data_IF_400903250145
#
_entry.id   IF_400903250145
#
_cell.length_a   1.000
_cell.length_b   1.000
_cell.length_c   1.000
_cell.angle_alpha   90.00
_cell.angle_beta   90.00
_cell.angle_gamma   90.00
#
_symmetry.space_group_name_H-M   'P 1'
#
loop_
_entity.id
_entity.type
_entity.pdbx_description
1 polymer ?
#
# COMPACT_ATOMS: atom_id res chain seq x y z
N UNK A 1 2.48 -6.63 -11.84
CA UNK A 1 3.35 -6.69 -11.25
C UNK A 1 3.48 -6.59 -9.58
N UNK A 2 2.55 -6.06 -8.92
CA UNK A 2 2.53 -5.93 -7.60
C UNK A 2 2.41 -7.08 -6.79
N UNK A 3 2.30 -8.32 -7.00
CA UNK A 3 1.27 -9.64 -6.24
C UNK A 3 2.72 -10.03 -5.04
N UNK A 4 3.23 -9.79 -5.10
CA UNK A 4 4.37 -9.83 -4.02
C UNK A 4 4.81 -8.82 -3.19
N UNK A 5 4.55 -7.71 -2.93
CA UNK A 5 4.37 -6.23 -2.96
C UNK A 5 3.85 -6.09 -1.19
N UNK A 6 4.76 -6.03 -0.19
CA UNK A 6 3.58 -6.36 1.23
C UNK A 6 2.94 -4.96 1.27
N UNK A 7 1.80 -5.26 1.60
CA UNK A 7 1.05 -4.27 2.24
C UNK A 7 0.32 -3.23 1.05
N UNK A 8 0.70 -3.92 -0.44
CA UNK A 8 0.17 -3.43 -1.61
C UNK A 8 -1.76 -3.23 -1.86
N UNK A 9 -2.13 -2.44 -1.91
CA UNK A 9 -3.52 -2.23 -2.21
C UNK A 9 -3.95 -1.68 -3.44
N UNK A 10 -4.63 -2.62 -4.00
CA UNK A 10 -5.09 -2.85 -5.60
C UNK A 10 -5.95 -1.83 -6.40
N UNK A 11 -5.07 -0.67 -7.28
CA UNK A 11 -6.13 -0.01 -7.80
C UNK A 11 -7.31 -0.71 -8.30
N UNK A 12 -8.71 0.39 -8.60
CA UNK A 12 -9.77 0.08 -8.92
C UNK A 12 -9.75 1.03 -9.74
N UNK A 13 -9.79 0.58 -11.22
CA UNK A 13 -10.26 1.44 -12.76
C UNK A 13 -11.48 1.44 -12.67
N UNK A 14 -12.21 2.92 -12.70
CA UNK A 14 -13.70 3.27 -13.46
C UNK A 14 -13.74 3.96 -15.15
N UNK A 15 -14.68 3.11 -15.74
CA UNK A 15 -14.99 3.38 -16.82
C UNK A 15 -15.96 4.58 -16.81
N UNK A 16 -16.08 5.92 -17.48
CA UNK A 16 -16.89 6.24 -17.60
C UNK A 16 -17.49 7.00 -19.12
N UNK A 17 -18.21 7.26 -19.77
CA UNK A 17 -18.71 7.18 -20.97
C UNK A 17 -18.18 8.67 -21.24
N UNK A 18 -18.10 9.19 -22.31
CA UNK A 18 -17.58 10.74 -22.82
C UNK A 18 -18.97 11.04 -23.59
N UNK A 19 -19.27 13.02 -23.10
CA UNK A 19 -20.41 13.24 -23.61
C UNK A 19 -20.14 13.20 -25.19
N UNK A 20 -21.78 12.83 -25.27
CA UNK A 20 -22.20 12.62 -26.88
C UNK A 20 -22.17 13.87 -27.27
N UNK A 21 -21.87 14.14 -28.81
CA UNK A 21 -21.95 15.27 -29.70
C UNK A 21 -22.91 15.06 -30.48
N UNK A 22 -24.09 16.21 -30.45
CA UNK A 22 -24.86 16.10 -31.24
C UNK A 22 -24.43 16.29 -33.00
N UNK A 23 -24.57 15.37 -33.97
CA UNK A 23 -24.40 16.11 -35.33
C UNK A 23 -25.32 16.23 -35.75
N UNK A 24 -25.29 17.40 -36.50
CA UNK A 24 -26.78 17.91 -36.92
C UNK A 24 -26.73 17.20 -38.50
N UNK A 25 -27.62 16.21 -38.35
CA UNK A 25 -27.79 15.64 -39.95
C UNK A 25 -29.43 16.13 -40.37
N UNK A 26 -29.68 16.58 -41.22
CA UNK A 26 -30.44 17.31 -41.90
C UNK A 26 -31.67 16.82 -41.46
N UNK A 27 -32.72 15.89 -41.04
CA UNK A 27 -33.71 15.69 -40.57
C UNK A 27 -33.47 14.18 -38.90
N UNK A 28 -32.28 14.28 -38.05
CA UNK A 28 -32.64 13.67 -37.19
C UNK A 28 -31.60 13.84 -36.51
N UNK A 29 -31.62 14.30 -35.09
CA UNK A 29 -30.92 14.51 -33.98
C UNK A 29 -29.80 12.75 -33.62
N UNK A 30 -28.88 12.96 -34.55
CA UNK A 30 -28.02 12.02 -34.27
C UNK A 30 -26.72 12.25 -33.08
N UNK A 31 -26.81 11.54 -32.54
CA UNK A 31 -26.19 11.54 -31.35
C UNK A 31 -24.22 10.45 -31.79
N UNK A 32 -23.54 11.19 -31.70
CA UNK A 32 -22.64 10.55 -31.72
C UNK A 32 -21.87 10.24 -30.53
N UNK A 33 -21.30 9.18 -30.22
CA UNK A 33 -20.80 8.97 -28.70
C UNK A 33 -19.31 9.46 -29.27
N UNK A 34 -18.64 9.32 -28.04
CA UNK A 34 -16.96 10.11 -28.28
C UNK A 34 -16.41 9.11 -27.35
N UNK A 35 -17.18 7.60 -27.46
CA UNK A 35 -15.83 6.82 -26.62
C UNK A 35 -16.21 6.77 -24.87
N UNK A 36 -15.56 6.15 -24.44
CA UNK A 36 -14.92 5.97 -22.64
C UNK A 36 -13.96 6.06 -22.89
N UNK A 37 -13.84 6.61 -21.59
CA UNK A 37 -12.60 7.09 -20.61
C UNK A 37 -12.09 5.91 -19.61
N UNK A 38 -10.87 5.81 -19.16
CA UNK A 38 -10.77 5.04 -17.60
C UNK A 38 -10.08 6.43 -16.98
N UNK A 39 -10.80 5.74 -15.65
CA UNK A 39 -10.47 7.31 -14.75
C UNK A 39 -9.90 6.43 -13.57
N UNK A 40 -8.95 7.16 -12.66
CA UNK A 40 -8.46 6.05 -12.09
C UNK A 40 -10.11 6.39 -10.29
N UNK A 41 -10.27 5.33 -10.13
CA UNK A 41 -11.29 4.66 -9.15
C UNK A 41 -11.29 4.37 -7.71
N UNK A 42 -9.89 4.49 -7.39
CA UNK A 42 -9.36 5.07 -6.08
C UNK A 42 -8.54 3.49 -5.80
N UNK A 43 -8.88 3.00 -4.57
CA UNK A 43 -7.52 2.09 -4.16
C UNK A 43 -8.88 1.18 -3.32
N UNK A 44 -8.37 -0.56 -3.37
CA UNK A 44 -9.47 -1.67 -2.62
C UNK A 44 -8.09 -1.27 -0.94
N UNK A 45 -9.22 -0.59 -0.36
CA UNK A 45 -8.60 -0.86 1.09
C UNK A 45 -8.54 -1.93 2.50
N UNK A 46 -9.06 -2.77 1.46
CA UNK A 46 -9.39 -3.96 2.38
C UNK A 46 -8.58 -4.41 2.90
N UNK A 47 -8.26 -5.34 4.08
CA UNK A 47 -7.63 -6.12 4.66
C UNK A 47 -7.09 -7.22 3.87
N UNK A 48 -5.46 -7.47 3.64
CA UNK A 48 -5.25 -8.64 3.01
C UNK A 48 -4.62 -9.73 3.99
N UNK A 49 -4.35 -11.00 3.50
CA UNK A 49 -4.04 -12.30 4.59
C UNK A 49 -2.77 -11.51 5.58
N UNK A 50 -2.58 -11.77 6.88
CA UNK A 50 -1.27 -11.71 7.52
C UNK A 50 -1.18 -12.90 6.93
N UNK A 51 0.58 -12.89 6.79
CA UNK A 51 1.56 -13.90 7.07
C UNK A 51 2.23 -13.88 8.04
N UNK A 52 2.76 -15.02 8.75
CA UNK A 52 3.75 -15.00 9.67
C UNK A 52 5.07 -14.95 8.88
N UNK A 53 6.02 -14.07 9.25
CA UNK A 53 7.52 -13.56 9.33
C UNK A 53 8.70 -14.49 10.23
N UNK A 54 8.09 -13.93 11.73
CA UNK A 54 9.10 -14.61 12.58
C UNK A 54 10.18 -13.71 13.20
N UNK A 55 9.94 -12.73 12.21
CA UNK A 55 11.01 -11.37 12.75
C UNK A 55 10.76 -10.02 13.07
N UNK A 56 11.22 -9.71 14.50
CA UNK A 56 10.63 -8.98 15.46
C UNK A 56 9.54 -7.28 15.06
N UNK A 57 10.23 -7.27 14.03
CA UNK A 57 10.42 -5.74 13.55
C UNK A 57 9.14 -5.73 12.72
N UNK A 58 9.28 -6.96 12.12
CA UNK A 58 8.03 -7.19 11.31
C UNK A 58 6.51 -6.38 11.92
N UNK A 59 5.97 -5.69 11.56
CA UNK A 59 4.90 -5.23 11.83
C UNK A 59 3.54 -5.31 11.05
N UNK A 60 2.58 -5.70 11.60
CA UNK A 60 1.17 -5.97 10.58
C UNK A 60 -0.02 -4.93 11.70
N UNK A 61 -1.22 -4.65 11.11
CA UNK A 61 -2.02 -3.76 11.41
C UNK A 61 -3.24 -5.20 11.38
N UNK A 62 -3.68 -5.33 12.15
CA UNK A 62 -5.23 -6.22 12.38
C UNK A 62 -6.17 -5.57 11.93
N UNK A 63 -6.86 -4.66 11.15
CA UNK A 63 -8.24 -4.00 11.20
C UNK A 63 -7.99 -2.77 10.26
N UNK A 64 -8.55 -1.89 10.77
CA UNK A 64 -8.26 -0.59 9.56
C UNK A 64 -7.17 0.42 10.42
N UNK A 65 -6.42 0.71 9.05
CA UNK A 65 -5.69 1.72 9.48
C UNK A 65 -4.12 1.88 8.67
N UNK A 66 -3.37 2.75 8.85
CA UNK A 66 -1.67 3.15 7.74
C UNK A 66 -0.79 3.87 8.66
N UNK A 67 0.37 2.95 8.71
CA UNK A 67 1.33 3.28 9.31
C UNK A 67 1.77 4.68 8.36
N UNK A 68 2.23 5.80 9.07
CA UNK A 68 3.11 6.75 8.49
C UNK A 68 4.45 6.82 8.29
N UNK A 69 5.15 7.33 7.33
CA UNK A 69 6.81 7.23 7.03
C UNK A 69 6.89 9.09 6.39
N UNK A 70 8.30 9.51 7.11
CA UNK A 70 8.28 10.56 6.72
C UNK A 70 9.82 10.35 5.55
N UNK A 71 9.01 10.93 4.61
CA UNK A 71 9.49 11.11 3.30
C UNK A 71 10.35 12.01 2.91
N UNK A 72 11.34 12.07 1.80
CA UNK A 72 12.52 13.41 1.73
C UNK A 72 10.95 14.63 0.96
N UNK A 73 10.04 13.94 0.43
CA UNK A 73 8.83 14.79 0.07
C UNK A 73 7.05 14.88 1.18
N UNK A 74 7.70 14.88 2.24
CA UNK A 74 6.89 14.95 3.09
C UNK A 74 6.14 13.19 3.52
N UNK A 75 5.34 13.61 4.67
CA UNK A 75 4.57 12.26 5.14
C UNK A 75 3.69 11.26 3.91
N UNK A 76 3.77 10.12 3.97
CA UNK A 76 3.13 9.23 3.62
C UNK A 76 2.84 7.99 4.24
N UNK A 77 2.11 7.45 3.67
CA UNK A 77 0.76 6.43 4.30
C UNK A 77 1.39 4.74 3.84
N UNK A 78 1.70 4.29 4.61
CA UNK A 78 2.07 2.42 3.99
C UNK A 78 1.00 1.26 4.67
N UNK A 79 0.99 0.68 4.13
CA UNK A 79 0.32 -0.79 4.99
C UNK A 79 1.33 -1.79 5.19
N UNK A 80 2.52 -1.74 4.36
CA UNK A 80 4.16 -2.39 4.77
C UNK A 80 4.45 -2.10 6.16
N UNK A 81 4.58 -3.19 7.00
CA UNK A 81 5.17 -3.05 8.50
C UNK A 81 6.19 -3.84 7.87
N UNK A 82 6.97 -3.97 6.89
CA UNK A 82 8.46 -4.59 7.01
C UNK A 82 9.37 -3.49 7.24
N UNK A 83 10.17 -3.57 8.30
CA UNK A 83 10.91 -2.05 9.49
C UNK A 83 12.04 -2.97 9.62
N UNK A 84 12.97 -1.80 9.31
CA UNK A 84 14.12 -1.82 10.07
C UNK A 84 14.62 -1.17 10.33
N UNK A 85 15.73 -1.23 11.25
CA UNK A 85 16.76 -0.61 11.80
C UNK A 85 17.95 0.30 11.33
N UNK A 86 18.12 1.58 11.20
CA UNK A 86 19.25 2.46 10.75
C UNK A 86 19.62 3.03 11.35
N UNK A 87 20.65 3.15 11.73
CA UNK A 87 22.18 3.50 12.87
C UNK A 87 22.58 4.87 11.57
N UNK A 88 21.90 6.03 12.60
CA UNK A 88 22.50 7.36 12.33
C UNK A 88 23.34 7.98 13.74
N UNK A 89 24.58 7.63 13.49
CA UNK A 89 25.25 8.01 14.62
C UNK A 89 25.35 7.77 15.75
N UNK A 90 24.87 7.92 17.16
CA UNK A 90 24.30 7.34 17.91
C UNK A 90 23.14 6.83 18.22
N UNK A 91 22.38 7.21 17.59
CA UNK A 91 20.71 7.27 17.36
C UNK A 91 20.91 5.60 16.24
N UNK A 92 19.87 4.72 17.07
CA UNK A 92 18.94 4.09 15.84
C UNK A 92 17.39 4.36 15.43
N UNK A 93 17.39 4.74 14.48
CA UNK A 93 16.15 4.90 13.73
C UNK A 93 14.97 3.42 13.13
N UNK A 94 13.89 3.94 13.50
CA UNK A 94 12.68 2.67 12.81
C UNK A 94 12.61 3.04 11.14
N UNK A 95 12.58 2.43 10.25
CA UNK A 95 12.87 2.77 8.85
C UNK A 95 12.05 1.58 8.09
N UNK A 96 11.83 2.04 6.64
CA UNK A 96 11.08 1.37 6.07
C UNK A 96 11.74 0.90 4.79
N UNK A 97 11.62 0.05 4.03
CA UNK A 97 12.45 -0.75 3.04
C UNK A 97 13.04 0.30 2.32
N UNK A 98 12.81 1.06 2.19
CA UNK A 98 13.28 2.44 1.30
C UNK A 98 14.34 3.15 1.95
N UNK A 99 14.18 3.29 3.39
CA UNK A 99 15.06 4.19 4.30
C UNK A 99 14.13 5.25 4.91
N UNK A 100 12.65 5.07 4.64
CA UNK A 100 12.01 6.23 5.04
C UNK A 100 11.46 5.98 6.92
N UNK A 101 11.56 7.46 7.22
CA UNK A 101 11.47 6.79 8.82
C UNK A 101 10.09 6.47 9.43
N UNK A 102 9.78 5.96 10.01
CA UNK A 102 8.46 5.62 10.72
C UNK A 102 7.75 6.23 11.53
N UNK A 103 6.95 6.61 11.98
CA UNK A 103 6.33 8.11 12.83
C UNK A 103 5.57 7.09 13.72
N UNK A 104 5.49 7.88 15.08
CA UNK A 104 4.93 7.75 16.07
C UNK A 104 3.58 8.27 16.11
N UNK A 105 2.33 7.86 17.26
CA UNK A 105 1.28 9.04 17.07
C UNK A 105 1.16 10.53 17.47
N UNK A 106 2.64 10.94 17.15
CA UNK A 106 2.51 12.49 17.83
C UNK A 106 3.30 12.88 16.47
N UNK A 107 4.09 12.09 15.53
CA UNK A 107 4.44 12.37 14.05
C UNK A 107 5.67 12.62 14.27
N UNK A 108 6.61 12.29 15.64
CA UNK A 108 7.79 12.04 15.49
C UNK A 108 8.69 10.58 15.24
N UNK A 109 9.79 10.86 14.67
CA UNK A 109 10.43 9.23 14.21
C UNK A 109 11.10 8.65 15.76
N UNK A 110 10.43 7.55 15.42
CA UNK A 110 10.71 5.98 16.60
C UNK A 110 12.06 5.86 16.30
N UNK A 111 12.86 6.10 17.49
CA UNK A 111 14.30 6.45 17.75
C UNK A 111 14.31 5.29 18.83
N UNK A 112 15.18 4.00 18.67
CA UNK A 112 15.26 2.89 19.48
C UNK A 112 16.61 3.81 20.42
N UNK A 113 15.95 4.01 21.89
CA UNK A 113 16.71 4.56 22.95
C UNK A 113 18.23 3.39 23.12
N UNK A 114 19.22 3.84 22.54
CA UNK A 114 20.88 3.20 22.78
C UNK A 114 20.51 3.30 24.26
N UNK A 115 20.10 2.29 25.02
CA UNK A 115 20.56 2.32 26.32
C UNK A 115 22.20 2.14 26.32
N UNK A 116 22.46 3.50 27.01
CA UNK A 116 23.95 3.73 27.71
C UNK A 116 23.36 3.27 29.32
N UNK A 117 23.15 2.27 29.56
CA UNK A 117 23.56 2.01 30.57
C UNK A 117 24.70 2.46 31.45
N UNK A 118 24.74 3.68 31.78
CA UNK A 118 25.73 3.48 32.67
C UNK A 118 25.70 2.65 33.97
N UNK A 119 26.74 1.92 33.96
CA UNK A 119 26.97 1.00 34.68
C UNK A 119 27.63 1.64 35.93
N UNK A 120 27.14 1.45 37.04
CA UNK A 120 27.69 2.57 38.11
C UNK A 120 29.36 1.53 38.49
N UNK A 121 30.44 2.21 38.17
CA UNK A 121 31.41 1.49 38.43
C UNK A 121 31.63 1.79 40.08
N UNK A 122 30.69 1.17 40.94
CA UNK A 122 31.28 0.56 42.48
C UNK A 122 30.68 -0.37 42.50
N UNK A 123 31.25 -1.81 42.73
CA UNK A 123 30.94 -3.05 44.09
C UNK A 123 32.08 -3.85 43.74
N UNK A 124 32.98 -3.69 44.78
CA UNK A 124 34.27 -4.34 44.85
C UNK A 124 33.98 -5.90 45.30
N UNK A 125 34.57 -6.80 44.55
CA UNK A 125 35.02 -8.43 45.61
C UNK A 125 34.06 -9.44 46.28
N UNK A 126 34.10 -10.23 45.44
CA UNK A 126 33.40 -11.92 45.89
C UNK A 126 33.32 -12.44 45.38
N UNK A 127 34.01 -13.37 44.76
CA UNK A 127 34.84 -14.63 44.91
C UNK A 127 33.04 -15.93 44.30
N UNK A 128 34.04 -16.56 43.44
CA UNK A 128 33.27 -17.91 43.15
C UNK A 128 31.98 -18.55 43.36
N UNK A 129 31.51 -19.13 41.72
CA UNK A 129 31.01 -20.08 41.71
C UNK A 129 30.52 -20.12 40.13
N UNK A 130 31.10 -21.48 39.37
CA UNK A 130 30.85 -22.00 38.51
C UNK A 130 29.23 -22.00 38.14
N UNK A 131 28.55 -21.43 37.17
CA UNK A 131 27.46 -21.73 36.29
C UNK A 131 27.60 -21.57 34.70
N UNK A 132 28.03 -22.28 33.65
CA UNK A 132 27.80 -22.39 32.46
C UNK A 132 26.61 -21.70 31.92
N UNK A 133 26.63 -20.76 30.88
CA UNK A 133 25.87 -21.10 29.33
C UNK A 133 25.02 -20.20 30.09
N UNK A 134 24.51 -18.39 29.92
CA UNK A 134 24.04 -17.70 28.88
C UNK A 134 24.48 -16.56 28.78
N UNK A 135 25.26 -16.74 27.85
CA UNK A 135 25.68 -15.62 26.41
C UNK A 135 24.39 -14.87 26.18
N UNK A 136 24.19 -13.75 27.37
CA UNK A 136 23.19 -12.70 27.07
C UNK A 136 24.14 -11.92 25.82
N UNK A 137 23.26 -12.61 24.63
CA UNK A 137 23.69 -11.47 23.29
C UNK A 137 22.99 -10.16 23.82
N UNK A 138 24.43 -9.15 23.86
CA UNK A 138 24.14 -7.79 23.55
C UNK A 138 22.69 -7.10 22.79
N UNK A 139 21.68 -7.85 22.46
CA UNK A 139 20.70 -6.91 22.00
C UNK A 139 20.46 -5.51 21.97
N UNK A 140 20.82 -5.02 21.33
CA UNK A 140 20.60 -3.38 21.05
C UNK A 140 19.25 -3.76 20.25
N UNK A 141 18.38 -3.72 21.64
CA UNK A 141 16.97 -3.97 20.13
C UNK A 141 15.89 -3.17 21.05
N UNK A 142 14.87 -2.97 19.83
CA UNK A 142 13.84 -2.78 20.00
C UNK A 142 13.07 -3.69 20.55
N UNK A 143 12.31 -3.37 21.73
CA UNK A 143 11.65 -4.45 22.34
C UNK A 143 10.40 -4.17 21.96
N UNK A 144 10.49 -5.68 21.24
CA UNK A 144 9.13 -5.99 19.93
C UNK A 144 7.18 -5.65 20.88
N UNK A 145 7.40 -5.30 21.92
CA UNK A 145 6.28 -4.99 22.80
C UNK A 145 5.68 -3.40 22.70
N UNK A 146 7.39 -3.01 22.88
CA UNK A 146 7.46 -1.79 23.06
C UNK A 146 7.28 -0.72 21.78
N UNK A 147 7.83 -1.30 20.51
CA UNK A 147 7.17 -0.86 19.04
C UNK A 147 6.00 -0.71 19.07
N UNK A 148 4.72 -2.20 19.32
CA UNK A 148 3.19 -1.94 18.79
C UNK A 148 2.90 -0.62 19.47
N UNK A 149 3.22 -0.06 20.74
CA UNK A 149 2.95 0.87 21.37
C UNK A 149 3.41 2.20 21.10
N UNK A 150 4.18 2.24 20.19
CA UNK A 150 4.94 3.27 19.97
C UNK A 150 4.63 3.52 18.43
N UNK A 151 4.53 2.94 17.46
CA UNK A 151 4.17 2.87 16.13
C UNK A 151 2.55 4.05 15.88
N UNK A 152 3.03 4.73 15.09
CA UNK A 152 1.53 5.45 15.05
C UNK A 152 0.56 4.82 14.22
N UNK A 153 -0.46 4.43 13.87
CA UNK A 153 -1.04 4.07 12.87
C UNK A 153 -2.30 5.04 13.16
N UNK A 154 -2.45 5.25 11.28
CA UNK A 154 -3.69 6.45 10.96
C UNK A 154 -4.91 6.00 10.25
N UNK A 155 -6.10 6.67 10.36
CA UNK A 155 -7.32 6.38 10.05
C UNK A 155 -7.87 7.23 8.79
N UNK A 156 -8.34 7.34 7.94
CA UNK A 156 -8.48 8.32 6.92
C UNK A 156 -10.26 8.14 7.26
N UNK A 157 -10.99 9.33 6.75
CA UNK A 157 -12.31 9.05 6.58
C UNK A 157 -12.48 8.36 5.27
N UNK A 158 -12.34 8.72 4.22
CA UNK A 158 -12.36 7.65 2.98
C UNK A 158 -10.93 7.18 2.74
N UNK A 159 -10.50 5.76 2.98
CA UNK A 159 -9.05 5.56 2.82
C UNK A 159 -9.05 5.35 0.84
N UNK A 160 -10.46 5.25 0.17
CA UNK A 160 -10.19 4.59 -1.08
C UNK A 160 -9.74 5.95 -1.90
N UNK A 161 -10.04 6.85 -1.66
CA UNK A 161 -9.57 8.17 -1.96
C UNK A 161 -8.18 8.44 -1.77
N UNK A 162 -7.28 7.80 -1.16
CA UNK A 162 -5.79 7.70 -1.30
C UNK A 162 -5.18 7.58 -2.33
N UNK A 163 -3.74 8.62 -2.95
CA UNK A 163 -3.40 8.04 -3.95
C UNK A 163 -2.36 7.73 -4.08
N UNK A 164 -1.85 6.27 -4.70
CA UNK A 164 -0.73 6.22 -4.62
C UNK A 164 0.28 6.78 -5.44
N UNK A 165 1.69 6.68 -4.52
CA UNK A 165 2.71 7.24 -5.37
C UNK A 165 3.91 6.60 -6.00
N UNK A 166 3.54 5.08 -5.17
CA UNK A 166 4.67 4.25 -5.27
C UNK A 166 4.07 3.08 -4.62
N UNK A 167 4.95 1.71 -5.32
CA UNK A 167 4.11 0.04 -5.14
C UNK A 167 3.48 -0.10 -3.52
N UNK A 168 3.84 0.39 -2.69
CA UNK A 168 3.61 0.41 -1.36
C UNK A 168 3.12 1.55 -0.47
N UNK A 169 3.27 2.88 -0.95
CA UNK A 169 3.53 4.42 -0.21
C UNK A 169 2.06 5.05 -1.19
N UNK A 170 1.10 5.83 -0.19
CA UNK A 170 0.19 6.45 -0.05
C UNK A 170 0.16 7.89 0.18
N UNK A 171 -0.47 8.79 -0.35
CA UNK A 171 -0.52 9.93 -0.23
C UNK A 171 -2.38 10.42 0.16
N UNK A 172 -2.06 11.41 1.13
CA UNK A 172 -3.69 11.47 1.61
C UNK A 172 -3.84 13.04 0.40
N UNK A 173 -5.00 13.42 0.33
CA UNK A 173 -5.56 14.15 -0.52
C UNK A 173 -6.61 14.42 0.31
N UNK A 174 -7.06 15.65 -0.61
CA UNK A 174 -8.40 16.76 0.30
C UNK A 174 -9.71 15.73 -0.03
N UNK A 175 -10.04 14.51 -0.86
CA UNK A 175 -10.52 13.42 -0.48
C UNK A 175 -10.71 12.42 0.00
N UNK A 176 -9.50 12.10 0.72
CA UNK A 176 -9.35 11.43 1.84
C UNK A 176 -9.32 11.76 2.86
N UNK A 177 -9.83 12.96 2.93
CA UNK A 177 -9.69 13.56 4.60
C UNK A 177 -7.73 13.75 4.85
N UNK A 178 -8.41 14.49 6.43
CA UNK A 178 -6.91 14.52 6.97
C UNK A 178 -7.21 13.13 7.99
N UNK A 179 -5.63 12.51 8.03
CA UNK A 179 -5.14 11.49 8.32
C UNK A 179 -5.77 11.72 10.00
N UNK A 180 -5.93 10.62 10.64
CA UNK A 180 -7.00 10.71 12.57
C UNK A 180 -5.76 9.28 12.79
N UNK A 181 -5.16 9.91 13.79
CA UNK A 181 -4.78 8.83 15.13
C UNK A 181 -5.55 7.60 15.50
N UNK A 182 -5.20 6.37 15.58
CA UNK A 182 -5.79 5.42 16.43
C UNK A 182 -5.25 5.28 17.44
N UNK A 183 -5.80 5.80 18.62
CA UNK A 183 -5.12 5.72 20.52
C UNK A 183 -5.04 4.17 20.45
N UNK A 184 -5.57 3.25 20.27
CA UNK A 184 -5.67 1.59 20.31
C UNK A 184 -5.81 0.88 19.15
N UNK A 185 -3.94 1.10 18.48
CA UNK A 185 -4.61 0.61 17.19
C UNK A 185 -4.40 -1.06 17.87
N UNK A 186 -4.92 -2.25 16.52
CA UNK A 186 -4.36 -3.80 16.74
C UNK A 186 -3.06 -3.62 16.22
N UNK A 187 -2.14 -4.08 16.56
CA UNK A 187 -0.84 -4.29 15.72
C UNK A 187 -0.32 -5.30 16.17
N UNK A 188 -0.16 -6.44 15.23
CA UNK A 188 0.73 -7.79 15.41
C UNK A 188 2.17 -7.52 14.96
N UNK A 189 2.94 -8.36 15.60
CA UNK A 189 4.56 -8.09 15.96
C UNK A 189 4.79 -9.66 15.10
N UNK A 190 5.79 -9.72 13.84
CA UNK A 190 6.49 -10.91 13.72
C UNK A 190 4.94 -11.43 12.15
N UNK A 191 4.36 -10.53 11.88
CA UNK A 191 3.85 -11.03 10.65
C UNK A 191 3.95 -9.88 9.13
N UNK A 192 3.55 -9.62 8.24
CA UNK A 192 3.19 -8.65 7.73
C UNK A 192 1.98 -9.33 6.53
N UNK A 193 1.61 -8.57 6.02
CA UNK A 193 0.17 -7.99 5.53
C UNK A 193 0.56 -8.33 3.73
N UNK A 194 0.05 -9.31 3.28
CA UNK A 194 0.01 -9.60 1.93
C UNK A 194 -0.74 -8.38 0.86
N UNK A 195 0.07 -8.65 -0.56
CA UNK A 195 -0.65 -8.01 -1.57
C UNK A 195 -2.55 -8.06 -1.70
N UNK A 196 -2.83 -7.29 -1.72
CA UNK A 196 -4.00 -7.05 -1.89
C UNK A 196 -4.83 -7.34 -3.15
N UNK A 197 -3.58 -7.92 -4.29
CA UNK A 197 -3.66 -8.58 -5.12
C UNK A 197 -3.77 -10.00 -5.30
N UNK A 198 -5.15 -10.91 -6.35
CA UNK A 198 -5.12 -12.06 -6.66
C UNK A 198 -4.70 -12.15 -8.38
N UNK A 199 -4.08 -13.08 -7.86
CA UNK A 199 -3.57 -13.66 -9.78
C UNK A 199 -4.74 -14.15 -10.07
N UNK A 200 -5.50 -14.67 -9.83
CA UNK A 200 -6.04 -15.32 -10.50
C UNK A 200 -7.95 -14.19 -10.91
N UNK A 201 -7.71 -13.47 -10.06
CA UNK A 201 -8.99 -12.46 -10.29
C UNK A 201 -8.29 -11.60 -11.83
N UNK A 202 -6.36 -10.90 -11.33
CA UNK A 202 -6.34 -10.00 -12.66
C UNK A 202 -6.03 -11.38 -13.95
N UNK A 203 -6.24 -12.88 -14.05
CA UNK A 203 -5.89 -13.52 -15.25
C UNK A 203 -7.48 -13.04 -16.19
N UNK A 204 -8.23 -13.69 -15.15
CA UNK A 204 -10.20 -13.18 -15.10
C UNK A 204 -9.96 -12.34 -16.00
N UNK A 205 -9.81 -11.19 -15.34
CA UNK A 205 -9.91 -9.55 -16.11
C UNK A 205 -8.77 -9.22 -17.01
N UNK A 206 -8.02 -9.85 -17.38
CA UNK A 206 -7.49 -9.91 -18.59
C UNK A 206 -8.16 -10.75 -19.59
N UNK A 207 -8.10 -11.81 -19.57
CA UNK A 207 -9.41 -12.96 -20.50
C UNK A 207 -10.44 -11.84 -20.46
N UNK A 208 -10.83 -11.03 -19.84
CA UNK A 208 -12.34 -11.00 -20.13
C UNK A 208 -11.88 -9.42 -21.06
N UNK A 209 -10.83 -8.81 -20.91
CA UNK A 209 -10.70 -7.75 -21.57
C UNK A 209 -9.93 -8.10 -23.15
N UNK A 210 -9.32 -8.95 -23.17
CA UNK A 210 -9.12 -9.55 -24.76
C UNK A 210 -10.45 -10.05 -25.31
N UNK A 211 -11.01 -11.01 -24.40
CA UNK A 211 -12.54 -11.44 -25.66
C UNK A 211 -13.16 -9.86 -25.80
N UNK A 212 -13.32 -8.86 -25.05
CA UNK A 212 -14.22 -7.66 -25.44
C UNK A 212 -13.12 -6.86 -26.40
N UNK A 213 -12.34 -6.94 -26.46
CA UNK A 213 -11.40 -6.80 -27.43
C UNK A 213 -11.27 -7.02 -29.13
N UNK A 214 -11.55 -8.27 -28.60
CA UNK A 214 -11.83 -9.34 -30.06
C UNK A 214 -13.49 -9.14 -30.31
N UNK A 215 -14.36 -9.19 -29.54
CA UNK A 215 -15.87 -9.13 -30.34
C UNK A 215 -15.74 -7.31 -31.00
N UNK A 216 -15.20 -6.58 -30.26
CA UNK A 216 -15.36 -5.36 -30.90
C UNK A 216 -14.49 -5.16 -32.30
N UNK A 217 -13.34 -5.54 -32.12
CA UNK A 217 -12.74 -6.20 -33.27
C UNK A 217 -13.41 -6.37 -35.12
N UNK A 218 -14.21 -7.96 -34.55
CA UNK A 218 -15.00 -8.62 -35.10
C UNK A 218 -16.44 -7.76 -35.36
N UNK A 219 -17.23 -6.46 -34.67
CA UNK A 219 -18.04 -5.97 -34.87
C UNK A 219 -17.43 -4.89 -36.16
N UNK A 220 -16.29 -4.34 -36.13
CA UNK A 220 -15.63 -3.49 -37.03
C UNK A 220 -15.84 -4.37 -38.34
N UNK A 221 -15.05 -5.49 -38.48
CA UNK A 221 -15.32 -6.33 -39.84
C UNK A 221 -16.56 -6.56 -40.29
N UNK A 222 -17.07 -7.06 -39.16
CA UNK A 222 -19.11 -7.29 -40.10
C UNK A 222 -19.23 -6.14 -40.30
N UNK A 223 -19.38 -4.41 -39.78
CA UNK A 223 -19.60 -3.26 -40.38
C UNK A 223 -18.88 -2.72 -41.78
N UNK A 224 -17.54 -3.29 -41.74
CA UNK A 224 -16.87 -3.07 -43.07
C UNK A 224 -17.34 -3.93 -44.73
N UNK A 225 -17.72 -5.10 -43.87
CA UNK A 225 -18.42 -6.29 -44.93
C UNK A 225 -19.75 -6.05 -45.78
N UNK A 226 -20.38 -5.60 -44.52
CA UNK A 226 -21.88 -4.91 -44.91
C UNK A 226 -21.69 -3.49 -45.78
N UNK A 227 -20.99 -2.48 -45.64
CA UNK A 227 -20.68 -1.17 -46.81
C UNK A 227 -20.01 -2.13 -47.97
N UNK A 228 -19.50 -2.79 -47.91
CA UNK A 228 -18.90 -3.53 -49.13
C UNK A 228 -19.88 -4.21 -49.90
N UNK A 229 -21.01 -4.92 -49.45
CA UNK A 229 -22.13 -5.59 -49.46
C UNK A 229 -22.78 -4.31 -49.88
N UNK A 230 -23.09 -3.07 -49.44
CA UNK A 230 -23.89 -2.36 -49.72
C UNK A 230 -23.09 -1.34 -50.97
N UNK A 231 -22.71 -1.34 -51.17
CA UNK A 231 -21.67 -1.05 -52.34
C UNK A 231 -21.59 -1.48 -53.72
N UNK A 232 -21.51 -3.22 -53.44
CA UNK A 232 -21.66 -3.78 -54.79
C UNK A 232 -22.55 -4.01 -55.36
N UNK A 233 -23.90 -3.73 -54.32
CA UNK A 233 -25.07 -3.75 -55.00
C UNK A 233 -25.85 -2.26 -55.89
N UNK A 234 -24.89 -1.43 -55.52
CA UNK A 234 -25.62 0.15 -55.56
C UNK A 234 -24.21 0.06 -57.28
N UNK A 235 -23.21 -0.90 -57.59
CA UNK A 235 -22.80 -0.81 -59.15
C UNK A 235 -23.95 -1.82 -59.79
#
# INVERSE_FOLDING_TARGET
ANINTTGYKPVVTSFSDLLYSKMYVKSADVLSGQGSRASYGGINPSQSSLVPTGESLDLAINGDGWFAVDTKNGVRYTRSGAFTISAEGNTSYLVDENGDYVLDKNGNHIAALSSTATVPENAETGTDTDTQDAAAEKTTGFDPASLTAQVGVFRFANPEALTPISSNLYEANAQSGAASVIEKPDVVTGYLEQSGMSMVDGMVDLVAAQRAYQLSAKVLQTADEDEQTVNSLRS
#
